data_IF_169434402320
#
_entry.id   IF_169434402320
#
_cell.length_a   1.000
_cell.length_b   1.000
_cell.length_c   1.000
_cell.angle_alpha   90.00
_cell.angle_beta   90.00
_cell.angle_gamma   90.00
#
_symmetry.space_group_name_H-M   'P 1'
#
loop_
_entity.id
_entity.type
_entity.pdbx_description
1 polymer ?
#
# COMPACT_ATOMS: atom_id res chain seq x y z
N UNK A 1 21.99 -13.70 10.82
CA UNK A 1 21.95 -14.14 9.39
C UNK A 1 22.88 -13.50 8.70
N UNK A 2 23.97 -14.55 8.35
CA UNK A 2 24.18 -13.80 7.00
C UNK A 2 23.62 -13.79 5.78
N UNK A 3 23.52 -12.44 5.06
CA UNK A 3 22.73 -12.56 4.19
C UNK A 3 23.29 -13.26 2.84
N UNK A 4 23.00 -13.52 2.22
CA UNK A 4 23.15 -14.47 0.97
C UNK A 4 23.93 -13.39 -0.59
N UNK A 5 24.98 -13.29 -0.19
CA UNK A 5 25.65 -12.75 -1.26
C UNK A 5 25.19 -11.95 -2.80
N UNK A 6 24.39 -13.37 -2.90
CA UNK A 6 23.44 -13.76 -4.17
C UNK A 6 22.14 -13.59 -4.49
N UNK A 7 21.13 -12.88 -3.52
CA UNK A 7 20.35 -12.78 -3.25
C UNK A 7 19.68 -11.75 -3.38
N UNK A 8 17.92 -11.12 -3.44
CA UNK A 8 17.47 -10.19 -3.26
C UNK A 8 18.47 -9.30 -1.86
N UNK A 9 18.55 -7.95 -1.99
CA UNK A 9 19.11 -7.45 -0.81
C UNK A 9 17.67 -6.52 -0.25
N UNK A 10 17.71 -6.86 0.68
CA UNK A 10 16.82 -5.74 1.81
C UNK A 10 17.24 -4.18 1.79
N UNK A 11 16.61 -3.48 1.20
CA UNK A 11 16.46 -2.04 1.05
C UNK A 11 15.74 -1.21 2.38
N UNK A 12 15.27 -1.83 3.03
CA UNK A 12 14.65 -1.53 4.10
C UNK A 12 13.01 -1.89 4.80
N UNK A 13 12.36 -1.24 5.78
CA UNK A 13 11.46 -1.66 6.34
C UNK A 13 10.09 -0.49 5.49
N UNK A 14 8.81 -1.73 5.27
CA UNK A 14 7.72 -1.13 5.02
C UNK A 14 6.89 -1.24 6.33
N UNK A 15 7.01 -0.04 7.29
CA UNK A 15 5.44 -0.46 8.13
C UNK A 15 4.26 0.20 7.91
N UNK A 16 3.62 -1.21 7.59
CA UNK A 16 2.07 -0.68 7.50
C UNK A 16 1.33 -0.39 9.18
N UNK A 17 1.31 0.63 9.61
CA UNK A 17 0.47 1.40 10.69
C UNK A 17 1.84 1.49 11.44
N UNK A 18 1.97 1.71 13.22
CA UNK A 18 0.46 1.54 13.61
C UNK A 18 -0.51 2.43 13.91
N UNK A 19 -0.04 3.64 13.03
CA UNK A 19 -1.20 4.82 13.17
C UNK A 19 -2.14 4.46 11.69
N UNK A 20 -3.16 3.82 11.61
CA UNK A 20 -4.00 3.50 11.03
C UNK A 20 -5.44 3.94 11.60
N UNK A 21 -6.51 4.33 11.03
CA UNK A 21 -7.89 4.21 11.12
C UNK A 21 -8.68 2.93 10.70
N UNK A 22 -8.38 1.85 9.90
CA UNK A 22 -9.06 1.23 9.28
C UNK A 22 -8.04 -0.18 9.53
N UNK A 23 -8.46 -1.17 10.46
CA UNK A 23 -7.64 -1.81 10.89
C UNK A 23 -7.18 -3.02 8.96
N UNK A 24 -8.22 -3.14 8.26
CA UNK A 24 -8.49 -4.20 7.56
C UNK A 24 -8.13 -5.61 8.20
N UNK A 25 -7.33 -6.27 7.70
CA UNK A 25 -6.82 -7.52 7.73
C UNK A 25 -5.89 -7.74 9.20
N UNK A 26 -5.29 -6.63 9.22
CA UNK A 26 -4.33 -6.29 10.88
C UNK A 26 -5.15 -6.49 12.09
N UNK A 27 -4.66 -7.01 13.06
CA UNK A 27 -5.31 -7.14 14.45
C UNK A 27 -5.79 -5.47 15.12
N UNK A 28 -6.44 -5.47 15.79
CA UNK A 28 -6.61 -4.12 16.02
C UNK A 28 -6.09 -3.65 17.28
N UNK A 29 -5.15 -4.76 17.79
CA UNK A 29 -4.41 -4.40 18.98
C UNK A 29 -2.67 -3.51 17.97
N UNK A 30 -2.81 -4.04 16.90
CA UNK A 30 -2.08 -3.44 16.45
C UNK A 30 -1.77 -1.89 15.96
N UNK A 31 -3.15 -1.44 16.19
CA UNK A 31 -3.55 -0.05 15.73
C UNK A 31 -3.29 0.78 16.68
N UNK A 32 -2.20 1.66 16.87
CA UNK A 32 -2.54 3.07 17.94
C UNK A 32 -2.34 4.42 17.20
N UNK A 33 -2.79 5.52 18.16
CA UNK A 33 -2.82 6.95 17.83
C UNK A 33 -1.48 7.21 17.96
N UNK A 34 -1.64 8.42 16.87
CA UNK A 34 -0.34 9.31 16.62
C UNK A 34 0.46 9.09 17.83
N UNK A 35 2.24 9.29 17.98
CA UNK A 35 3.16 9.16 19.10
C UNK A 35 4.02 9.50 18.74
N UNK A 36 4.81 10.37 19.14
CA UNK A 36 6.25 10.62 18.64
C UNK A 36 7.38 9.88 18.94
N UNK A 37 7.24 9.53 20.17
CA UNK A 37 7.92 8.37 20.66
C UNK A 37 8.14 7.61 20.04
N UNK A 38 7.01 7.11 19.59
CA UNK A 38 6.97 5.69 18.79
C UNK A 38 7.45 5.69 17.59
N UNK A 39 7.19 6.94 16.81
CA UNK A 39 8.37 6.94 15.84
C UNK A 39 9.31 7.25 15.60
N UNK A 40 10.18 7.48 16.55
CA UNK A 40 11.52 7.58 17.03
C UNK A 40 11.89 6.39 17.16
N UNK A 41 11.65 5.62 17.95
CA UNK A 41 11.28 4.31 18.18
C UNK A 41 11.48 3.61 17.22
N UNK A 42 10.81 4.00 16.31
CA UNK A 42 10.83 2.46 15.00
C UNK A 42 12.12 3.23 14.10
N UNK A 43 12.48 4.36 14.30
CA UNK A 43 13.82 4.79 13.15
C UNK A 43 14.91 4.08 13.91
N UNK A 44 14.74 4.44 15.31
CA UNK A 44 15.88 4.26 15.76
C UNK A 44 16.07 2.66 15.64
N UNK A 45 15.11 1.78 15.52
CA UNK A 45 15.20 0.33 15.67
C UNK A 45 15.65 -0.14 14.23
N UNK A 46 15.52 0.63 13.79
CA UNK A 46 15.64 0.02 12.22
C UNK A 46 17.21 0.94 11.88
N UNK A 47 17.89 1.18 12.47
CA UNK A 47 18.92 1.99 12.41
C UNK A 47 19.67 2.12 10.66
N UNK A 48 20.49 1.36 10.24
CA UNK A 48 21.06 2.21 8.65
C UNK A 48 20.24 1.87 7.69
N UNK A 49 18.95 0.96 7.97
CA UNK A 49 18.32 0.56 7.34
C UNK A 49 17.03 1.87 7.12
N UNK A 50 16.53 2.12 6.17
CA UNK A 50 15.51 3.02 5.39
C UNK A 50 13.97 2.43 5.84
N UNK A 51 13.39 3.74 6.59
CA UNK A 51 11.66 3.07 6.60
C UNK A 51 10.55 3.95 5.73
N UNK A 52 9.45 3.04 5.94
CA UNK A 52 8.51 3.67 5.07
C UNK A 52 7.60 3.17 6.23
N UNK A 53 6.67 4.73 6.53
CA UNK A 53 5.49 4.97 7.50
C UNK A 53 4.28 5.10 6.17
N UNK A 54 3.61 3.61 6.91
CA UNK A 54 2.29 3.78 6.16
C UNK A 54 1.02 4.48 7.15
N UNK A 55 0.46 5.44 7.27
CA UNK A 55 -0.49 6.29 8.11
C UNK A 55 -2.00 6.22 7.54
N UNK A 56 -2.89 6.44 8.09
CA UNK A 56 -4.02 6.76 7.49
C UNK A 56 -4.10 8.39 7.84
N UNK A 57 -4.41 9.50 6.95
CA UNK A 57 -4.55 10.97 7.14
C UNK A 57 -5.47 11.49 8.56
N UNK A 58 -6.67 10.27 8.45
CA UNK A 58 -7.97 10.62 9.61
C UNK A 58 -7.57 10.29 10.96
N UNK A 59 -6.26 9.96 10.96
CA UNK A 59 -5.70 9.64 12.85
C UNK A 59 -5.90 11.18 13.26
N UNK A 60 -6.41 11.33 14.43
CA UNK A 60 -5.74 12.69 15.24
C UNK A 60 -4.50 12.97 15.32
N UNK A 61 -4.00 14.11 14.88
CA UNK A 61 -2.61 14.82 15.00
C UNK A 61 -1.52 14.05 13.99
N UNK A 62 -1.84 12.97 13.58
CA UNK A 62 -0.93 12.62 12.69
C UNK A 62 0.14 13.60 11.13
N UNK A 63 -0.84 14.23 11.29
CA UNK A 63 -0.31 15.52 10.14
C UNK A 63 0.97 16.34 10.88
N UNK A 64 1.27 16.22 12.54
CA UNK A 64 1.93 17.12 13.05
C UNK A 64 3.21 15.79 12.64
N UNK A 65 3.58 14.26 12.70
CA UNK A 65 4.41 13.35 12.80
C UNK A 65 4.73 13.45 11.09
N UNK A 66 4.30 13.18 10.44
CA UNK A 66 4.46 13.27 8.89
C UNK A 66 5.71 14.38 8.46
N UNK A 67 6.05 15.52 8.94
CA UNK A 67 7.47 16.13 9.01
C UNK A 67 8.16 15.62 9.88
N UNK A 68 8.32 15.25 10.98
CA UNK A 68 8.81 14.33 11.47
C UNK A 68 9.68 13.47 10.35
N UNK A 69 8.70 12.52 10.58
CA UNK A 69 9.12 10.91 9.44
C UNK A 69 10.33 11.51 8.38
N UNK A 70 9.91 13.06 7.53
CA UNK A 70 10.11 13.30 6.40
C UNK A 70 11.55 14.11 6.27
N UNK A 71 11.91 14.69 7.34
CA UNK A 71 12.89 14.85 8.06
C UNK A 71 14.26 13.66 8.43
N UNK A 72 13.77 12.50 8.82
CA UNK A 72 14.70 11.41 8.92
C UNK A 72 14.74 10.86 7.72
N UNK A 73 14.58 11.62 6.13
CA UNK A 73 14.10 11.04 5.06
C UNK A 73 13.51 9.58 4.91
N UNK A 74 12.05 9.34 5.29
CA UNK A 74 11.42 8.47 5.71
C UNK A 74 10.18 8.40 5.00
N UNK A 75 9.94 8.18 3.82
CA UNK A 75 8.96 8.02 2.99
C UNK A 75 7.61 7.85 3.76
N UNK A 76 6.86 8.62 3.59
CA UNK A 76 5.64 8.34 4.15
C UNK A 76 4.48 8.05 2.95
N UNK A 77 3.75 7.14 3.27
CA UNK A 77 2.79 6.67 2.12
C UNK A 77 1.37 6.47 3.16
N UNK A 78 0.32 7.03 2.63
CA UNK A 78 -1.12 6.79 2.80
C UNK A 78 -1.73 5.63 2.80
N UNK A 79 -2.70 4.57 3.44
CA UNK A 79 -3.00 3.88 3.24
C UNK A 79 -4.36 3.38 4.39
N UNK A 80 -5.06 2.67 4.14
CA UNK A 80 -6.37 1.98 5.28
C UNK A 80 -7.09 3.45 5.90
N UNK A 81 -7.24 4.27 5.37
CA UNK A 81 -8.49 5.46 5.41
C UNK A 81 -9.64 5.90 4.59
N UNK A 82 -10.17 6.27 5.46
CA UNK A 82 -11.65 6.86 5.05
C UNK A 82 -11.61 8.77 5.17
N UNK A 83 -9.98 9.10 4.79
CA UNK A 83 -9.80 10.59 5.26
C UNK A 83 -10.92 11.51 3.84
N UNK A 84 -11.21 12.36 4.33
CA UNK A 84 -11.61 13.38 3.67
C UNK A 84 -10.41 14.39 2.92
N UNK A 85 -11.23 14.95 1.63
CA UNK A 85 -10.66 15.33 0.89
C UNK A 85 -9.59 16.44 1.78
N UNK A 86 -9.53 17.16 2.29
CA UNK A 86 -9.16 18.03 3.33
C UNK A 86 -7.71 17.71 4.35
N UNK A 87 -8.23 16.77 4.64
CA UNK A 87 -7.44 15.47 5.49
C UNK A 87 -6.26 14.70 4.78
N UNK A 88 -6.57 14.34 3.65
CA UNK A 88 -5.73 14.15 2.73
C UNK A 88 -5.09 15.30 1.81
N UNK A 89 -5.05 15.91 1.71
CA UNK A 89 -4.59 17.44 1.20
C UNK A 89 -3.59 17.75 2.13
N UNK A 90 -4.14 17.50 3.55
CA UNK A 90 -3.06 18.00 4.91
C UNK A 90 -2.06 17.45 4.94
N UNK A 91 -2.22 16.00 5.01
CA UNK A 91 -0.87 14.87 4.57
C UNK A 91 0.03 14.86 3.79
N UNK A 92 -0.61 14.93 2.54
CA UNK A 92 0.13 15.78 1.12
C UNK A 92 1.25 17.14 1.46
N UNK A 93 0.52 17.74 1.86
CA UNK A 93 1.10 19.00 1.91
C UNK A 93 2.25 18.84 3.07
N UNK A 94 2.15 18.30 4.13
CA UNK A 94 2.92 17.61 5.21
C UNK A 94 4.33 17.15 4.64
N UNK A 95 4.26 15.98 3.73
CA UNK A 95 4.85 15.05 3.04
C UNK A 95 4.84 14.01 2.87
N UNK A 96 3.48 13.50 2.83
CA UNK A 96 3.02 12.51 2.46
C UNK A 96 3.20 12.02 1.06
N UNK A 97 3.75 11.20 0.30
CA UNK A 97 4.14 11.24 -0.93
C UNK A 97 3.58 9.84 -2.27
N UNK A 98 2.98 8.83 -1.19
CA UNK A 98 2.53 7.52 -2.28
C UNK A 98 1.40 7.08 -1.06
N UNK A 99 0.54 6.50 -1.95
CA UNK A 99 -0.20 5.43 -1.25
C UNK A 99 -0.21 4.10 -2.07
N UNK A 100 -0.37 3.44 -0.71
CA UNK A 100 -0.34 1.50 -0.90
C UNK A 100 -1.27 1.12 -1.17
N UNK A 101 -1.45 -0.12 -1.88
CA UNK A 101 -2.10 -1.21 -2.16
C UNK A 101 -3.71 0.19 -2.81
N UNK A 102 -3.59 1.29 -3.51
CA UNK A 102 -4.60 1.67 -3.89
C UNK A 102 -5.51 1.40 -4.06
N UNK A 103 -6.85 1.46 -3.69
CA UNK A 103 -8.13 1.29 -3.96
C UNK A 103 -8.58 0.17 -2.48
N UNK A 104 -7.85 -0.78 -2.12
CA UNK A 104 -7.88 -1.82 -1.10
C UNK A 104 -7.73 -0.82 0.01
N UNK A 105 -8.74 -1.11 1.16
CA UNK A 105 -8.69 -0.32 2.39
C UNK A 105 -9.21 1.14 2.36
N UNK A 106 -9.78 1.55 0.97
CA UNK A 106 -9.95 2.76 1.21
C UNK A 106 -11.34 3.27 0.46
N UNK A 107 -12.47 2.59 1.71
CA UNK A 107 -14.22 3.15 1.91
C UNK A 107 -14.34 4.70 0.99
N UNK A 108 -14.95 4.85 0.47
CA UNK A 108 -15.96 6.01 -0.09
C UNK A 108 -16.21 6.86 1.21
N UNK A 109 -16.38 8.03 1.46
CA UNK A 109 -16.69 8.51 2.76
C UNK A 109 -18.50 8.38 2.77
N UNK A 110 -18.73 8.68 3.70
CA UNK A 110 -20.41 8.71 4.15
C UNK A 110 -20.84 9.93 3.27
N UNK A 111 -22.12 9.46 2.65
CA UNK A 111 -22.79 10.61 1.98
C UNK A 111 -23.31 11.39 2.88
N UNK A 112 -22.69 13.03 2.38
CA UNK A 112 -22.96 14.25 3.24
C UNK A 112 -24.32 14.64 2.41
N UNK A 113 -24.61 14.49 1.19
CA UNK A 113 -25.29 15.46 0.30
C UNK A 113 -26.29 14.22 -0.48
N UNK A 114 -27.98 14.05 -0.28
CA UNK A 114 -28.49 12.82 -0.57
C UNK A 114 -28.12 12.74 -2.53
N UNK A 115 -27.63 12.21 -3.06
CA UNK A 115 -27.64 11.69 -4.62
C UNK A 115 -26.46 12.39 -5.15
N UNK A 116 -25.08 12.82 -4.41
CA UNK A 116 -24.03 13.30 -4.84
C UNK A 116 -23.18 12.20 -3.90
N UNK A 117 -22.21 11.71 -5.17
CA UNK A 117 -21.34 10.53 -4.51
C UNK A 117 -19.60 11.70 -3.90
N UNK A 118 -19.64 11.25 -2.59
CA UNK A 118 -18.87 12.00 -1.90
C UNK A 118 -17.57 11.95 -2.60
N UNK A 119 -16.47 12.86 -2.22
CA UNK A 119 -14.74 12.45 -2.79
C UNK A 119 -14.23 12.13 -1.37
N UNK A 120 -13.04 11.64 -1.70
CA UNK A 120 -12.01 10.94 -0.52
C UNK A 120 -10.88 11.42 -0.69
N UNK A 121 -10.12 10.42 -0.02
CA UNK A 121 -8.55 10.11 0.09
C UNK A 121 -8.07 9.50 -1.51
N UNK A 122 -9.24 8.87 -2.30
CA UNK A 122 -9.05 8.36 -3.66
C UNK A 122 -9.04 9.64 -3.97
N UNK A 123 -9.82 10.60 -4.64
CA UNK A 123 -9.89 11.79 -4.92
C UNK A 123 -8.89 12.37 -5.39
N UNK A 124 -8.51 13.07 -4.04
CA UNK A 124 -7.47 13.78 -3.97
C UNK A 124 -6.13 13.37 -4.00
N UNK A 125 -5.87 11.95 -4.11
CA UNK A 125 -4.61 11.68 -4.07
C UNK A 125 -4.55 11.55 -5.88
N UNK A 126 -5.57 10.89 -6.74
CA UNK A 126 -5.21 10.84 -8.05
C UNK A 126 -5.13 12.12 -8.33
N UNK A 127 -5.58 13.33 -7.93
CA UNK A 127 -5.80 14.69 -8.35
C UNK A 127 -4.07 15.35 -8.59
N UNK A 128 -3.95 14.82 -7.45
CA UNK A 128 -2.56 15.71 -6.58
C UNK A 128 -1.29 15.11 -7.55
N UNK A 129 -0.32 15.26 -8.32
CA UNK A 129 0.52 14.74 -8.94
C UNK A 129 2.16 14.62 -8.14
N UNK A 130 1.54 15.58 -6.84
CA UNK A 130 3.20 14.64 -5.99
C UNK A 130 3.20 13.22 -5.71
N UNK A 131 1.66 12.83 -5.47
CA UNK A 131 1.45 11.81 -5.07
C UNK A 131 1.73 10.39 -5.95
N UNK A 132 2.41 9.28 -5.54
CA UNK A 132 2.09 8.06 -6.71
C UNK A 132 1.49 7.25 -6.11
N UNK A 133 0.87 6.09 -6.67
CA UNK A 133 0.52 5.03 -6.02
C UNK A 133 0.85 3.72 -6.69
N UNK A 134 0.56 2.53 -5.75
CA UNK A 134 1.05 1.30 -6.37
C UNK A 134 -0.49 0.13 -5.80
N UNK A 135 -0.60 -0.73 -6.77
CA UNK A 135 -1.85 -1.91 -6.77
C UNK A 135 -1.11 -3.22 -6.63
N UNK A 136 -2.44 -3.88 -6.00
CA UNK A 136 -1.95 -5.39 -6.25
C UNK A 136 -2.88 -5.57 -7.27
N UNK A 137 -2.47 -6.07 -8.45
CA UNK A 137 -2.62 -6.26 -9.51
C UNK A 137 -3.31 -8.01 -10.09
N UNK A 138 -3.88 -8.49 -8.83
CA UNK A 138 -4.63 -9.57 -8.77
C UNK A 138 -5.83 -9.79 -9.11
N UNK A 139 -6.47 -8.84 -9.82
CA UNK A 139 -8.29 -8.68 -9.97
C UNK A 139 -8.92 -9.10 -9.14
N UNK A 140 -8.71 -8.81 -7.66
CA UNK A 140 -9.40 -8.80 -6.46
C UNK A 140 -9.38 -8.29 -5.66
N UNK A 141 -8.19 -7.34 -5.30
CA UNK A 141 -7.61 -5.94 -4.37
C UNK A 141 -8.49 -5.05 -5.75
N UNK A 142 -8.20 -5.05 -6.21
CA UNK A 142 -8.49 -4.05 -7.24
C UNK A 142 -9.19 -4.14 -8.76
N UNK A 143 -9.98 -3.85 -9.50
CA UNK A 143 -10.85 -3.96 -10.64
C UNK A 143 -9.87 -3.49 -11.57
N UNK A 144 -9.20 -4.02 -12.59
CA UNK A 144 -8.06 -3.56 -13.40
C UNK A 144 -8.56 -2.18 -14.41
N UNK A 145 -10.10 -1.75 -13.92
CA UNK A 145 -10.56 -0.63 -14.81
C UNK A 145 -10.28 0.65 -14.02
N UNK A 146 -10.24 0.83 -12.89
CA UNK A 146 -9.71 1.28 -11.56
C UNK A 146 -7.89 1.80 -11.46
N UNK A 147 -6.98 1.02 -11.99
CA UNK A 147 -6.24 0.86 -12.07
C UNK A 147 -5.90 1.93 -13.92
N UNK A 148 -6.49 1.62 -14.92
CA UNK A 148 -6.53 2.00 -16.20
C UNK A 148 -7.05 4.01 -15.91
N UNK A 149 -8.14 3.74 -14.58
CA UNK A 149 -8.12 5.34 -14.25
C UNK A 149 -7.42 6.12 -13.74
N UNK A 150 -6.66 5.24 -13.17
CA UNK A 150 -5.47 6.03 -11.96
C UNK A 150 -4.67 6.20 -13.50
N UNK A 151 -3.95 5.27 -14.24
CA UNK A 151 -3.27 6.02 -15.61
C UNK A 151 -3.85 7.01 -16.52
N UNK A 152 -4.98 7.06 -16.10
CA UNK A 152 -5.38 8.54 -16.62
C UNK A 152 -4.73 10.12 -16.21
N UNK A 153 -5.14 9.69 -14.84
CA UNK A 153 -4.59 10.46 -13.97
C UNK A 153 -3.23 10.85 -13.71
N UNK A 154 -2.66 9.60 -13.66
CA UNK A 154 -0.68 9.17 -13.46
C UNK A 154 -0.15 8.77 -14.97
N UNK A 155 -0.12 9.31 -15.93
CA UNK A 155 0.79 8.41 -16.98
C UNK A 155 1.82 8.20 -16.96
N UNK A 156 1.86 6.88 -17.06
CA UNK A 156 3.05 5.32 -16.89
C UNK A 156 4.28 6.45 -17.35
N UNK A 157 4.62 7.41 -17.84
CA UNK A 157 5.63 7.84 -18.25
C UNK A 157 6.62 8.62 -16.94
N UNK A 158 5.19 9.11 -16.02
CA UNK A 158 5.60 9.96 -15.15
C UNK A 158 6.21 9.04 -13.65
N UNK A 159 6.29 7.73 -13.62
CA UNK A 159 6.75 7.33 -12.96
C UNK A 159 5.83 7.12 -11.51
N UNK A 160 4.85 7.68 -11.36
CA UNK A 160 4.06 7.74 -10.55
C UNK A 160 2.91 6.29 -10.25
N UNK A 161 2.95 5.57 -10.83
CA UNK A 161 2.81 4.05 -10.82
C UNK A 161 3.32 2.98 -10.70
N UNK A 162 3.17 2.07 -9.85
CA UNK A 162 3.57 1.06 -9.77
C UNK A 162 3.18 -0.20 -9.26
N UNK A 163 3.43 -1.42 -9.41
CA UNK A 163 2.89 -2.83 -8.62
C UNK A 163 3.75 -3.27 -7.55
N UNK A 164 2.62 -3.75 -7.15
CA UNK A 164 3.16 -4.60 -5.51
C UNK A 164 2.41 -5.49 -5.77
N UNK A 165 2.92 -6.97 -4.72
CA UNK A 165 2.30 -7.96 -4.80
C UNK A 165 1.45 -8.03 -3.52
N UNK A 166 2.02 -7.59 -2.31
CA UNK A 166 1.47 -7.90 -1.10
C UNK A 166 1.56 -9.44 -0.63
N UNK A 167 2.46 -10.23 -0.94
CA UNK A 167 2.23 -11.47 -0.75
C UNK A 167 2.00 -11.60 0.72
N UNK A 168 1.06 -12.71 0.82
CA UNK A 168 1.11 -13.20 2.50
C UNK A 168 2.25 -14.95 1.86
N UNK A 169 2.38 -15.38 3.40
CA UNK A 169 3.22 -16.42 3.62
C UNK A 169 2.83 -17.76 3.00
N UNK A 170 1.38 -18.01 2.13
CA UNK A 170 1.48 -19.44 0.96
C UNK A 170 1.51 -18.73 -0.51
N UNK A 171 2.28 -17.40 -0.41
CA UNK A 171 2.91 -17.30 -1.93
C UNK A 171 3.76 -18.27 -2.25
N UNK A 172 3.58 -18.40 -3.70
CA UNK A 172 4.15 -19.32 -4.37
C UNK A 172 4.23 -20.90 -4.17
N UNK A 173 3.65 -21.22 -2.94
CA UNK A 173 3.41 -22.35 -2.37
C UNK A 173 2.12 -23.10 -3.08
N UNK A 174 1.69 -24.36 -2.84
CA UNK A 174 0.71 -24.88 -3.47
C UNK A 174 -0.66 -24.33 -2.06
N UNK A 175 -1.80 -24.59 -3.64
CA UNK A 175 -2.91 -23.88 -2.44
C UNK A 175 -3.15 -24.29 -1.31
N UNK A 176 -3.73 -23.73 0.07
CA UNK A 176 -3.68 -25.22 1.28
C UNK A 176 -4.10 -23.35 2.25
N UNK A 177 -4.10 -24.06 3.42
CA UNK A 177 -4.18 -23.00 4.30
C UNK A 177 -3.03 -22.94 5.15
N UNK A 178 -2.61 -21.71 5.48
CA UNK A 178 -1.16 -21.09 5.98
C UNK A 178 -1.01 -20.76 7.42
N UNK A 179 -0.53 -20.74 8.50
CA UNK A 179 -0.64 -19.71 9.58
C UNK A 179 0.22 -18.77 9.09
N UNK A 180 -0.45 -17.40 9.51
CA UNK A 180 0.00 -16.55 9.28
C UNK A 180 0.62 -15.84 10.86
N UNK A 181 1.39 -16.14 11.53
CA UNK A 181 1.59 -15.44 12.62
C UNK A 181 -0.04 -15.44 13.98
N UNK A 182 -0.10 -14.89 14.46
CA UNK A 182 -0.67 -14.54 15.80
C UNK A 182 -1.98 -13.92 14.81
N UNK A 183 -1.99 -13.97 13.87
CA UNK A 183 -3.15 -13.42 13.12
C UNK A 183 -4.22 -14.62 12.68
N UNK A 184 -3.87 -16.14 12.72
CA UNK A 184 -4.54 -17.33 12.27
C UNK A 184 -4.07 -17.87 11.43
N UNK A 185 -5.15 -18.48 10.80
CA UNK A 185 -4.69 -19.44 9.45
C UNK A 185 -5.54 -18.35 8.40
N UNK A 186 -4.90 -18.74 7.06
CA UNK A 186 -5.60 -18.09 5.96
C UNK A 186 -5.11 -19.23 5.14
N UNK A 187 -5.98 -19.21 4.16
CA UNK A 187 -6.29 -20.03 2.84
C UNK A 187 -6.19 -19.26 1.44
N UNK A 188 -5.66 -19.71 0.77
CA UNK A 188 -5.27 -19.54 -0.91
C UNK A 188 -6.12 -21.04 -1.35
N UNK A 189 -6.90 -20.34 -2.17
CA UNK A 189 -7.74 -21.89 -3.07
C UNK A 189 -7.36 -22.28 -4.20
N UNK A 190 -6.65 -21.94 -4.73
CA UNK A 190 -5.78 -21.89 -5.86
C UNK A 190 -4.25 -21.09 -6.06
N UNK A 191 -3.72 -21.44 -6.69
CA UNK A 191 -2.38 -20.90 -6.98
C UNK A 191 -2.34 -19.50 -7.47
N UNK A 192 -1.81 -18.74 -6.94
CA UNK A 192 -1.83 -17.05 -6.97
C UNK A 192 -3.03 -16.40 -6.38
N UNK A 193 -4.04 -17.35 -5.88
CA UNK A 193 -5.58 -16.88 -5.10
C UNK A 193 -5.05 -15.33 -4.21
N UNK A 194 -5.45 -14.48 -3.91
CA UNK A 194 -5.72 -13.70 -2.81
C UNK A 194 -5.68 -14.81 -1.37
N UNK A 195 -5.18 -14.30 -0.24
CA UNK A 195 -4.97 -14.82 0.90
C UNK A 195 -6.77 -14.51 1.68
N UNK A 196 -7.04 -15.45 2.05
CA UNK A 196 -8.39 -15.41 2.93
C UNK A 196 -8.06 -15.78 4.41
N UNK A 197 -8.96 -15.00 5.44
CA UNK A 197 -8.55 -14.95 6.92
C UNK A 197 -9.73 -16.11 6.76
N UNK A 198 -9.51 -17.40 7.34
CA UNK A 198 -10.17 -18.41 7.39
C UNK A 198 -11.27 -18.11 8.78
N UNK A 199 -11.17 -17.13 9.53
CA UNK A 199 -12.42 -16.61 10.79
C UNK A 199 -13.10 -15.73 9.93
N UNK A 200 -13.24 -15.13 8.69
CA UNK A 200 -13.79 -13.99 8.79
C UNK A 200 -14.09 -13.85 7.04
N UNK A 201 -13.47 -14.70 6.12
CA UNK A 201 -13.21 -14.62 4.71
C UNK A 201 -12.45 -13.17 4.49
N UNK A 202 -12.35 -12.12 5.30
CA UNK A 202 -11.74 -11.39 4.44
C UNK A 202 -10.23 -11.32 3.84
N UNK A 203 -9.89 -10.44 3.09
CA UNK A 203 -9.09 -10.00 2.28
C UNK A 203 -7.39 -10.35 3.44
N UNK A 204 -6.75 -11.17 3.45
CA UNK A 204 -5.10 -10.78 4.05
C UNK A 204 -3.85 -10.78 3.09
N UNK A 205 -3.63 -10.03 2.64
CA UNK A 205 -2.95 -10.13 1.22
C UNK A 205 -3.16 -10.96 0.38
N UNK A 206 -1.76 -10.93 -0.70
CA UNK A 206 -2.41 -11.87 -2.26
C UNK A 206 -1.41 -12.58 -2.49
N UNK A 207 -1.36 -14.19 -3.00
CA UNK A 207 -1.40 -15.23 -3.23
C UNK A 207 -0.13 -14.64 -5.04
N UNK A 208 -0.27 -12.95 -5.13
CA UNK A 208 0.46 -12.72 -6.40
C UNK A 208 1.81 -13.12 -6.44
N UNK A 209 2.22 -13.58 -7.71
CA UNK A 209 3.75 -13.04 -7.97
C UNK A 209 4.20 -11.76 -8.82
N UNK A 210 5.19 -11.43 -8.47
CA UNK A 210 5.75 -10.03 -9.16
C UNK A 210 5.72 -10.45 -10.85
N UNK A 211 6.51 -11.59 -11.12
CA UNK A 211 5.99 -11.81 -12.57
C UNK A 211 4.63 -12.31 -13.28
N UNK A 212 3.54 -13.09 -12.12
CA UNK A 212 2.34 -12.70 -12.64
C UNK A 212 1.41 -10.81 -12.77
N UNK A 213 1.76 -10.23 -11.77
CA UNK A 213 1.67 -8.92 -11.61
C UNK A 213 2.31 -8.36 -13.08
N UNK A 214 3.40 -8.48 -13.97
CA UNK A 214 3.88 -8.13 -15.00
C UNK A 214 2.94 -8.67 -15.90
N UNK A 215 2.61 -10.24 -15.95
CA UNK A 215 1.83 -10.65 -16.83
C UNK A 215 0.27 -10.05 -17.00
N UNK A 216 0.06 -9.93 -16.07
CA UNK A 216 -1.29 -8.91 -15.63
C UNK A 216 -1.24 -7.83 -16.19
N UNK A 217 -0.52 -6.85 -16.07
CA UNK A 217 -0.28 -5.55 -16.45
C UNK A 217 0.06 -5.44 -18.40
N UNK A 218 0.32 -6.15 -18.84
CA UNK A 218 0.09 -6.69 -20.36
C UNK A 218 -0.71 -7.20 -20.78
N UNK A 219 -1.60 -7.94 -20.30
CA UNK A 219 -2.85 -8.17 -20.90
C UNK A 219 -4.28 -7.43 -20.31
N UNK A 220 -4.09 -6.81 -19.44
CA UNK A 220 -5.49 -6.45 -18.51
C UNK A 220 -5.54 -4.68 -18.21
N UNK A 221 -4.15 -4.27 -18.64
CA UNK A 221 -3.87 -2.35 -18.77
C UNK A 221 -3.79 -2.25 -20.03
N UNK A 222 -3.05 -2.87 -20.97
CA UNK A 222 -2.59 -3.04 -22.64
C UNK A 222 -1.36 -2.27 -22.54
N UNK A 223 -0.51 -2.62 -21.60
CA UNK A 223 0.75 -2.06 -21.84
C UNK A 223 1.74 -3.10 -22.34
N UNK A 224 3.07 -2.16 -23.01
CA UNK A 224 3.97 -2.99 -23.49
C UNK A 224 5.01 -3.39 -22.75
N UNK A 225 5.77 -4.38 -23.15
CA UNK A 225 6.79 -4.84 -21.96
C UNK A 225 7.40 -3.85 -21.17
N UNK A 226 7.88 -2.77 -22.30
CA UNK A 226 8.75 -1.65 -21.33
C UNK A 226 8.35 -1.13 -20.26
N UNK A 227 6.79 -0.36 -20.57
CA UNK A 227 5.62 0.12 -19.76
C UNK A 227 5.79 -0.50 -18.10
N UNK A 228 5.20 -1.78 -18.79
CA UNK A 228 5.01 -3.00 -18.07
C UNK A 228 5.89 -3.30 -16.54
N UNK A 229 7.39 -3.55 -16.79
CA UNK A 229 8.92 -3.35 -16.72
C UNK A 229 8.78 -2.60 -15.84
N UNK A 230 8.71 -1.24 -16.15
CA UNK A 230 8.63 -0.06 -15.03
C UNK A 230 7.96 0.23 -14.16
N UNK A 231 6.68 -0.30 -14.16
CA UNK A 231 5.63 -0.38 -12.74
C UNK A 231 6.40 -1.49 -11.80
N UNK A 232 6.93 -2.36 -11.86
CA UNK A 232 7.73 -3.10 -11.17
C UNK A 232 9.34 -3.20 -10.79
N UNK A 233 10.01 -2.05 -11.26
CA UNK A 233 11.34 -1.97 -11.27
C UNK A 233 11.78 -0.74 -11.17
N UNK A 234 11.29 0.13 -11.97
CA UNK A 234 12.54 1.63 -12.26
C UNK A 234 11.24 2.69 -11.46
N UNK A 235 10.19 2.47 -11.15
CA UNK A 235 9.21 3.46 -10.51
C UNK A 235 9.22 2.86 -8.96
N UNK A 236 9.15 2.16 -8.18
CA UNK A 236 9.14 1.48 -7.22
C UNK A 236 10.60 2.29 -6.52
N UNK A 237 11.38 1.75 -7.50
CA UNK A 237 12.64 2.23 -6.71
C UNK A 237 12.53 3.88 -7.26
N UNK A 238 11.93 4.18 -8.24
CA UNK A 238 12.61 6.08 -7.94
C UNK A 238 11.08 6.31 -6.64
N UNK A 239 10.28 5.54 -6.37
CA UNK A 239 9.57 6.14 -5.11
C UNK A 239 10.36 6.04 -3.67
N UNK A 240 11.12 4.96 -3.77
CA UNK A 240 11.75 4.65 -2.17
C UNK A 240 13.19 5.53 -1.92
N UNK A 241 13.55 5.63 -3.28
CA UNK A 241 14.68 6.58 -3.24
C UNK A 241 16.14 5.64 -3.49
#
# INVERSE_FOLDING_TARGET
>A
SQLRSDGAQIAGFHLEGPFLKIAGALQADAIAPADRSRVQAFIEAAGEHKVIFSISPDVEGIERLIPLMVKENTPVFITHTAASVTQTQIAIGAGACHATHFYDVFPCPDVVEPGVRPCGAVEAILADERVSVDFILDGVHVDPIAVKMAMKCKPVHTGKICLITDSNIGTGLDPGRYLFGNNGEVEFAYKGAPARSIKDNTLAGSGLTMDQALRNAIEWLDLDLVQAVRLVSSNPAGIIG
#
